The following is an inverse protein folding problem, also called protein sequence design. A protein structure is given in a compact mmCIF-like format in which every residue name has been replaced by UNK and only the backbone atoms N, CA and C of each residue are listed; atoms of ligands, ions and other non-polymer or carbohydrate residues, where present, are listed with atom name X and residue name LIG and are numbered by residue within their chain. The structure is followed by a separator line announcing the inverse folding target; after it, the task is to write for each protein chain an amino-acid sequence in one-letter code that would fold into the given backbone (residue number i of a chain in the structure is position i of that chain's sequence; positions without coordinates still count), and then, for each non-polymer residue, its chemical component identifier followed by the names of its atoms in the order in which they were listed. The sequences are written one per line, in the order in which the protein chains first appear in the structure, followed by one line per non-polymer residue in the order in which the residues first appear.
data_IF_315797897794
#
_entry.id   IF_315797897794
#
_cell.length_a   1.000
_cell.length_b   1.000
_cell.length_c   1.000
_cell.angle_alpha   90.00
_cell.angle_beta   90.00
_cell.angle_gamma   90.00
#
_symmetry.space_group_name_H-M   'P 1'
#
loop_
_entity.id
_entity.type
_entity.pdbx_description
1 polymer ?
#
# COMPACT_ATOMS: atom_id res chain seq x y z
N UNK A 1 -50.28 34.28 5.58
CA UNK A 1 -50.85 34.57 4.32
C UNK A 1 -49.39 34.72 3.27
N UNK A 2 -49.73 33.91 2.52
CA UNK A 2 -50.13 33.26 1.36
C UNK A 2 -49.29 34.02 0.29
N UNK A 3 -48.85 33.36 -0.76
CA UNK A 3 -49.04 32.76 -2.17
C UNK A 3 -49.56 33.48 -3.31
N UNK A 4 -48.57 33.39 -4.61
CA UNK A 4 -49.23 33.23 -5.85
C UNK A 4 -47.77 33.30 -6.50
N UNK A 5 -47.81 32.46 -7.36
CA UNK A 5 -47.90 31.41 -8.34
C UNK A 5 -48.74 31.95 -9.78
N UNK A 6 -48.13 31.93 -10.97
CA UNK A 6 -48.92 32.05 -12.27
C UNK A 6 -48.25 31.15 -13.28
N UNK A 7 -48.75 30.00 -13.61
CA UNK A 7 -48.60 28.46 -14.35
C UNK A 7 -49.07 29.63 -16.15
N UNK A 8 -48.52 28.64 -16.33
CA UNK A 8 -48.78 28.80 -18.55
C UNK A 8 -48.87 27.46 -18.52
N UNK A 9 -49.58 26.58 -18.99
CA UNK A 9 -49.53 25.66 -19.78
C UNK A 9 -49.62 25.58 -21.03
N UNK A 10 -49.13 24.70 -21.58
CA UNK A 10 -49.25 24.15 -23.39
C UNK A 10 -48.31 22.77 -23.47
N UNK A 11 -48.90 21.76 -23.30
CA UNK A 11 -49.50 21.09 -24.49
C UNK A 11 -48.61 20.06 -25.73
N UNK A 12 -48.96 18.44 -25.37
CA UNK A 12 -48.32 17.66 -26.13
C UNK A 12 -48.08 17.43 -27.54
N UNK A 13 -47.33 16.61 -28.79
CA UNK A 13 -47.44 15.67 -28.72
C UNK A 13 -46.22 15.09 -29.73
N UNK A 14 -46.43 13.71 -29.85
CA UNK A 14 -45.84 12.55 -30.44
C UNK A 14 -44.92 13.03 -31.92
N UNK A 15 -43.51 12.01 -31.67
CA UNK A 15 -42.70 11.42 -32.68
C UNK A 15 -43.06 9.62 -32.86
N UNK A 16 -42.95 10.21 -34.24
CA UNK A 16 -43.69 8.50 -34.76
C UNK A 16 -42.18 7.66 -35.18
N UNK A 17 -42.42 6.39 -35.15
CA UNK A 17 -41.88 5.34 -36.31
C UNK A 17 -41.32 5.72 -37.35
N UNK A 18 -39.93 5.20 -37.05
CA UNK A 18 -39.38 5.29 -38.45
C UNK A 18 -39.21 3.57 -38.50
N UNK A 19 -39.18 2.89 -39.13
CA UNK A 19 -38.64 1.24 -39.27
C UNK A 19 -38.49 1.53 -40.66
N UNK A 20 -36.50 1.13 -40.94
CA UNK A 20 -36.32 1.13 -42.59
C UNK A 20 -35.01 0.41 -42.24
N UNK A 21 -35.28 -1.13 -43.12
CA UNK A 21 -34.69 -2.36 -43.26
C UNK A 21 -33.42 -2.59 -44.30
N UNK A 22 -32.29 -2.55 -43.84
CA UNK A 22 -31.42 -3.17 -44.94
C UNK A 22 -30.72 -4.18 -44.90
N UNK A 23 -30.31 -4.95 -45.89
CA UNK A 23 -30.34 -5.97 -46.11
C UNK A 23 -28.71 -6.49 -45.80
N UNK A 24 -28.08 -7.59 -45.43
CA UNK A 24 -26.93 -8.19 -45.16
C UNK A 24 -25.99 -7.86 -46.26
N UNK A 25 -24.58 -7.68 -45.90
CA UNK A 25 -23.16 -7.98 -46.90
C UNK A 25 -21.91 -8.76 -45.72
N UNK A 26 -21.61 -9.80 -45.93
CA UNK A 26 -21.02 -10.68 -44.94
C UNK A 26 -19.48 -9.97 -45.25
N UNK A 27 -19.03 -9.28 -44.53
CA UNK A 27 -17.26 -8.87 -44.17
C UNK A 27 -16.98 -9.10 -42.66
N UNK A 28 -15.91 -10.25 -42.50
CA UNK A 28 -15.31 -9.94 -41.56
C UNK A 28 -14.58 -8.86 -40.76
N UNK A 29 -14.89 -8.31 -40.07
CA UNK A 29 -14.64 -6.98 -39.52
C UNK A 29 -13.77 -7.01 -38.06
N UNK A 30 -12.70 -6.78 -37.32
CA UNK A 30 -12.63 -6.82 -36.10
C UNK A 30 -13.27 -6.64 -34.99
N UNK A 31 -13.49 -6.84 -34.38
CA UNK A 31 -14.22 -6.44 -32.91
C UNK A 31 -14.06 -4.76 -32.45
N UNK A 32 -15.37 -4.04 -32.13
CA UNK A 32 -14.72 -2.94 -31.39
C UNK A 32 -14.68 -2.94 -29.86
N UNK A 33 -13.65 -2.77 -29.20
CA UNK A 33 -13.98 -2.55 -27.47
C UNK A 33 -14.95 -1.88 -27.13
N UNK A 34 -16.08 -2.15 -27.06
CA UNK A 34 -17.46 -2.11 -26.06
C UNK A 34 -17.70 -3.06 -25.38
N UNK A 35 -16.76 -2.77 -24.05
CA UNK A 35 -17.48 -3.46 -22.60
C UNK A 35 -18.77 -2.98 -22.11
N UNK A 36 -20.03 -4.02 -22.81
CA UNK A 36 -21.07 -3.94 -22.06
C UNK A 36 -21.10 -4.14 -20.79
N UNK A 37 -21.79 -3.46 -19.91
CA UNK A 37 -21.76 -4.18 -18.59
C UNK A 37 -23.17 -4.98 -18.66
N UNK A 38 -22.79 -6.32 -17.89
CA UNK A 38 -23.86 -7.53 -17.94
C UNK A 38 -22.63 -8.41 -19.29
N UNK A 39 -22.24 -9.62 -18.96
CA UNK A 39 -22.92 -11.05 -19.15
C UNK A 39 -21.55 -12.13 -18.52
N UNK A 40 -21.77 -12.84 -18.14
CA UNK A 40 -20.85 -14.30 -16.99
C UNK A 40 -19.70 -14.85 -17.69
N UNK A 41 -18.94 -14.20 -18.99
CA UNK A 41 -17.61 -14.80 -18.84
C UNK A 41 -16.77 -13.16 -19.13
N UNK A 42 -16.37 -13.11 -18.02
CA UNK A 42 -15.55 -11.86 -18.16
C UNK A 42 -14.09 -12.27 -18.69
N UNK A 43 -13.92 -11.92 -19.95
CA UNK A 43 -12.54 -11.87 -20.20
C UNK A 43 -11.75 -10.60 -20.09
N UNK A 44 -10.03 -10.65 -20.09
CA UNK A 44 -9.46 -9.40 -19.46
C UNK A 44 -8.41 -9.78 -20.31
N UNK A 45 -8.08 -8.38 -20.96
CA UNK A 45 -6.93 -8.01 -21.67
C UNK A 45 -5.33 -7.95 -20.93
N UNK A 46 -4.34 -8.25 -20.92
CA UNK A 46 -3.30 -7.93 -19.98
C UNK A 46 -2.06 -7.90 -21.38
N UNK A 47 -1.74 -6.19 -21.12
CA UNK A 47 -0.77 -5.85 -22.48
C UNK A 47 0.78 -5.56 -21.57
N UNK A 48 1.49 -6.69 -22.14
CA UNK A 48 3.05 -6.46 -22.06
C UNK A 48 3.90 -5.54 -22.54
N UNK A 49 4.49 -4.80 -21.74
CA UNK A 49 5.72 -3.71 -21.92
C UNK A 49 6.84 -4.07 -21.52
N UNK A 50 8.29 -3.91 -21.85
CA UNK A 50 9.03 -4.01 -21.55
C UNK A 50 9.85 -2.60 -21.68
N UNK A 51 10.95 -2.09 -20.63
CA UNK A 51 11.25 -0.72 -21.20
C UNK A 51 13.07 -1.33 -22.15
N UNK A 52 13.33 -2.23 -22.40
CA UNK A 52 14.50 -2.05 -22.76
C UNK A 52 13.81 -3.34 -23.90
N UNK A 53 14.89 -3.87 -24.89
CA UNK A 53 14.77 -4.66 -26.25
C UNK A 53 14.93 -5.99 -25.81
N UNK A 54 15.83 -6.46 -24.20
CA UNK A 54 15.70 -7.65 -23.30
C UNK A 54 14.33 -7.94 -23.19
N UNK A 55 13.62 -7.12 -22.65
CA UNK A 55 12.56 -7.05 -21.77
C UNK A 55 11.57 -6.91 -22.46
N UNK A 56 11.20 -5.95 -23.68
CA UNK A 56 10.54 -6.79 -24.93
C UNK A 56 10.40 -8.06 -25.34
N UNK A 57 11.50 -9.04 -25.81
CA UNK A 57 11.52 -10.20 -25.73
C UNK A 57 11.29 -11.34 -25.19
N UNK A 58 11.68 -10.94 -23.71
CA UNK A 58 10.76 -11.50 -22.64
C UNK A 58 9.12 -11.61 -22.61
N UNK A 59 8.68 -10.52 -23.01
CA UNK A 59 7.17 -10.20 -23.11
C UNK A 59 6.73 -11.32 -24.27
N UNK A 60 7.60 -11.04 -25.54
CA UNK A 60 7.09 -11.94 -26.47
C UNK A 60 6.94 -13.51 -26.21
N UNK A 61 7.75 -14.18 -25.54
CA UNK A 61 7.83 -14.80 -24.56
C UNK A 61 6.88 -15.88 -24.19
N UNK A 62 6.83 -14.76 -23.32
CA UNK A 62 5.09 -14.79 -22.50
C UNK A 62 4.07 -14.99 -23.08
N UNK A 63 3.93 -14.34 -23.65
CA UNK A 63 2.64 -14.25 -24.68
C UNK A 63 2.37 -15.69 -25.10
N UNK A 64 3.24 -15.62 -26.30
CA UNK A 64 3.57 -17.10 -27.29
C UNK A 64 3.39 -18.22 -26.13
N UNK A 65 3.96 -18.20 -24.62
CA UNK A 65 3.63 -19.78 -23.98
C UNK A 65 2.74 -20.27 -23.40
N UNK A 66 2.02 -18.87 -23.70
CA UNK A 66 0.56 -19.09 -22.60
C UNK A 66 0.49 -19.23 -21.31
N UNK A 67 1.49 -18.97 -20.60
CA UNK A 67 2.17 -19.09 -19.25
C UNK A 67 1.11 -18.61 -17.92
N UNK A 68 0.79 -17.24 -18.27
CA UNK A 68 0.10 -16.37 -17.28
C UNK A 68 -1.35 -16.68 -17.34
N UNK A 69 -1.59 -16.68 -16.42
CA UNK A 69 -3.29 -17.21 -15.59
C UNK A 69 -2.86 -16.31 -14.50
N UNK A 70 -5.24 -16.03 -14.44
CA UNK A 70 -6.01 -15.72 -14.07
C UNK A 70 -6.90 -16.73 -12.97
N UNK A 71 -7.07 -16.08 -11.93
CA UNK A 71 -8.21 -16.33 -11.16
C UNK A 71 -9.33 -16.58 -11.56
N UNK A 72 -9.64 -18.21 -11.34
CA UNK A 72 -11.17 -18.15 -11.46
C UNK A 72 -11.69 -18.50 -13.20
N UNK A 73 -10.95 -19.49 -13.59
CA UNK A 73 -10.58 -19.56 -15.47
C UNK A 73 -11.12 -18.35 -16.40
N UNK A 74 -10.82 -17.08 -15.83
CA UNK A 74 -11.36 -16.27 -16.99
C UNK A 74 -10.52 -16.28 -17.53
N UNK A 75 -11.29 -15.84 -19.02
CA UNK A 75 -10.27 -15.64 -20.07
C UNK A 75 -9.29 -14.89 -20.38
N UNK A 76 -8.17 -14.66 -20.17
CA UNK A 76 -6.92 -14.12 -20.72
C UNK A 76 -6.64 -14.00 -21.83
N UNK A 77 -6.44 -12.41 -23.00
CA UNK A 77 -5.78 -12.06 -23.70
C UNK A 77 -4.73 -11.72 -23.24
N UNK A 78 -3.31 -11.98 -24.01
CA UNK A 78 -2.56 -11.53 -23.70
C UNK A 78 -2.24 -10.45 -25.23
N UNK A 79 -1.40 -9.31 -25.00
CA UNK A 79 -0.96 -8.13 -26.17
C UNK A 79 -0.29 -7.70 -25.61
N UNK A 80 0.87 -7.28 -26.72
CA UNK A 80 2.41 -6.66 -26.20
C UNK A 80 1.66 -5.40 -26.77
N UNK A 81 2.50 -4.56 -25.81
CA UNK A 81 2.26 -2.76 -26.53
C UNK A 81 2.56 -2.60 -27.70
N UNK A 82 3.50 -2.92 -28.26
CA UNK A 82 4.29 -2.95 -29.55
C UNK A 82 3.07 -3.34 -30.78
N UNK A 83 2.14 -3.52 -30.38
CA UNK A 83 0.67 -4.36 -31.47
C UNK A 83 -0.43 -3.23 -30.97
N UNK A 84 -0.36 -2.70 -30.10
CA UNK A 84 -1.71 -1.87 -29.96
C UNK A 84 -1.83 -0.76 -31.24
N UNK A 85 -2.44 -0.39 -32.25
CA UNK A 85 -2.66 0.26 -33.25
C UNK A 85 -3.46 1.36 -32.70
N UNK A 86 -4.21 1.22 -31.75
CA UNK A 86 -5.29 2.52 -31.42
C UNK A 86 -4.26 3.38 -30.11
N UNK A 87 -4.53 4.66 -30.04
CA UNK A 87 -4.61 5.29 -28.56
C UNK A 87 -5.35 5.02 -27.27
N UNK A 88 -4.85 4.42 -26.36
CA UNK A 88 -5.59 4.15 -25.49
C UNK A 88 -6.18 5.23 -24.81
N UNK A 89 -7.63 4.99 -24.46
CA UNK A 89 -8.36 6.20 -24.09
C UNK A 89 -7.41 7.22 -23.41
N UNK A 90 -8.19 8.04 -22.74
CA UNK A 90 -7.41 9.38 -22.82
C UNK A 90 -7.54 9.19 -20.74
N UNK A 91 -8.32 8.51 -20.32
CA UNK A 91 -8.20 8.01 -18.76
C UNK A 91 -7.16 6.87 -18.73
N UNK A 92 -6.52 6.26 -19.42
CA UNK A 92 -5.99 5.07 -19.17
C UNK A 92 -4.66 5.30 -18.59
N UNK A 93 -4.13 3.98 -17.92
CA UNK A 93 -2.73 4.33 -17.58
C UNK A 93 -1.83 4.31 -18.98
N UNK A 94 -0.98 5.60 -18.77
CA UNK A 94 -0.40 6.02 -19.86
C UNK A 94 0.80 5.13 -19.58
N UNK A 95 1.49 4.05 -20.53
CA UNK A 95 2.61 2.85 -20.44
C UNK A 95 3.47 3.69 -20.99
N UNK A 96 3.46 4.59 -22.34
CA UNK A 96 4.50 5.35 -22.95
C UNK A 96 4.87 6.41 -21.48
N UNK A 97 4.29 7.12 -20.98
CA UNK A 97 4.70 7.98 -20.49
C UNK A 97 5.40 7.25 -19.10
N UNK A 98 4.91 6.53 -18.35
CA UNK A 98 5.55 5.48 -17.38
C UNK A 98 6.82 4.77 -17.65
N UNK A 99 6.85 4.25 -18.93
CA UNK A 99 8.16 4.04 -19.23
C UNK A 99 9.25 5.05 -19.84
N UNK A 100 8.60 6.05 -20.22
CA UNK A 100 9.71 7.37 -20.71
C UNK A 100 10.44 7.91 -18.99
N UNK A 101 9.28 7.92 -18.27
CA UNK A 101 9.58 8.58 -16.66
C UNK A 101 11.02 8.05 -15.92
N UNK A 102 10.53 6.32 -16.07
CA UNK A 102 10.93 5.54 -15.68
C UNK A 102 13.13 5.22 -15.28
N UNK A 103 13.52 5.24 -14.85
CA UNK A 103 14.90 5.54 -14.73
C UNK A 103 15.42 4.19 -13.60
N UNK A 104 15.33 3.22 -13.25
CA UNK A 104 15.96 1.98 -12.68
C UNK A 104 16.62 0.89 -13.31
N UNK A 105 17.23 0.19 -12.55
CA UNK A 105 18.49 -0.88 -13.01
C UNK A 105 16.99 -2.08 -13.59
N UNK A 106 16.34 -2.68 -12.10
CA UNK A 106 15.52 -3.78 -11.81
C UNK A 106 14.46 -3.45 -11.67
N UNK A 107 13.88 -2.64 -11.11
CA UNK A 107 12.01 -2.51 -10.65
C UNK A 107 11.75 -1.94 -11.31
N UNK A 108 10.06 -2.47 -12.27
CA UNK A 108 9.35 -1.56 -12.75
C UNK A 108 9.29 -1.73 -14.27
N UNK A 109 10.91 -2.56 -14.80
CA UNK A 109 11.06 -2.24 -16.09
C UNK A 109 10.07 -3.12 -17.12
N UNK A 110 9.63 -4.31 -16.82
CA UNK A 110 8.70 -5.19 -17.22
C UNK A 110 7.06 -5.09 -16.48
N UNK A 111 6.30 -4.11 -17.86
CA UNK A 111 4.99 -3.93 -17.68
C UNK A 111 4.08 -4.97 -17.84
N UNK A 112 2.99 -5.39 -17.10
CA UNK A 112 1.54 -6.01 -17.65
C UNK A 112 0.49 -4.78 -17.02
N UNK A 113 0.30 -4.63 -17.99
CA UNK A 113 -0.73 -3.49 -17.67
C UNK A 113 -2.73 -3.98 -18.04
N UNK A 114 -3.02 -3.51 -17.42
CA UNK A 114 -5.07 -3.75 -18.27
C UNK A 114 -5.85 -2.68 -17.80
N UNK A 115 -6.44 -2.40 -18.39
CA UNK A 115 -7.93 -1.40 -18.13
C UNK A 115 -8.93 -2.16 -17.07
N UNK A 116 -8.86 -3.36 -16.90
CA UNK A 116 -9.89 -4.34 -15.78
C UNK A 116 -8.96 -5.53 -15.70
N UNK A 117 -9.02 -5.83 -14.14
CA UNK A 117 -8.65 -6.98 -13.80
C UNK A 117 -9.10 -7.26 -12.53
N UNK A 118 -9.14 -8.66 -11.87
CA UNK A 118 -10.15 -8.98 -10.89
C UNK A 118 -8.66 -8.39 -9.94
N UNK A 119 -7.29 -8.96 -9.78
CA UNK A 119 -6.85 -8.28 -8.58
C UNK A 119 -5.20 -8.06 -9.35
N UNK A 120 -4.34 -7.06 -9.22
CA UNK A 120 -3.00 -6.69 -9.72
C UNK A 120 -2.49 -7.79 -8.45
N UNK A 121 -2.57 -7.87 -7.70
CA UNK A 121 -1.76 -8.75 -6.25
C UNK A 121 -2.08 -10.47 -6.83
N UNK A 122 -3.28 -10.84 -7.28
CA UNK A 122 -3.25 -12.40 -7.44
C UNK A 122 -2.96 -12.65 -9.06
N UNK A 123 -2.49 -11.50 -10.17
CA UNK A 123 -1.98 -11.62 -11.29
C UNK A 123 -0.71 -11.74 -11.09
N UNK A 124 0.35 -10.74 -9.77
CA UNK A 124 1.72 -11.19 -9.36
C UNK A 124 2.06 -12.67 -8.27
N UNK A 125 1.30 -12.60 -7.95
CA UNK A 125 1.07 -14.09 -7.06
C UNK A 125 1.09 -15.08 -7.35
N UNK A 126 0.45 -15.28 -8.47
CA UNK A 126 0.24 -17.35 -9.41
C UNK A 126 1.30 -17.05 -9.80
N UNK A 127 1.44 -15.93 -10.78
CA UNK A 127 2.57 -16.06 -11.79
C UNK A 127 3.95 -15.67 -11.74
N UNK A 128 4.03 -15.59 -10.05
CA UNK A 128 5.31 -14.95 -9.63
C UNK A 128 6.86 -15.61 -10.68
N UNK A 129 6.64 -17.34 -10.73
CA UNK A 129 7.83 -17.68 -11.90
C UNK A 129 8.25 -17.62 -12.51
N UNK A 130 6.76 -16.93 -13.73
CA UNK A 130 7.08 -16.97 -14.83
C UNK A 130 7.19 -15.00 -15.26
N UNK A 131 7.60 -14.57 -14.03
CA UNK A 131 7.51 -13.32 -13.83
C UNK A 131 8.76 -12.87 -13.97
N UNK A 132 9.52 -11.76 -14.19
CA UNK A 132 11.21 -11.59 -13.95
C UNK A 132 10.96 -11.19 -12.54
N UNK A 133 11.63 -11.34 -11.66
CA UNK A 133 12.06 -9.73 -10.51
C UNK A 133 12.07 -8.30 -11.00
N UNK A 134 11.14 -8.13 -9.78
CA UNK A 134 10.77 -6.17 -10.65
C UNK A 134 9.67 -6.05 -11.33
N UNK A 135 9.02 -7.18 -11.96
CA UNK A 135 8.22 -6.86 -12.96
C UNK A 135 7.07 -6.68 -12.32
N UNK A 136 5.99 -5.62 -12.84
CA UNK A 136 4.56 -4.68 -12.25
C UNK A 136 3.57 -4.57 -12.96
N UNK A 137 2.60 -5.25 -12.21
CA UNK A 137 1.22 -5.45 -13.03
C UNK A 137 0.35 -4.01 -12.12
N UNK A 138 0.11 -3.44 -13.04
CA UNK A 138 -0.61 -2.40 -13.04
C UNK A 138 -2.55 -2.30 -13.84
N UNK A 139 -3.41 -1.99 -12.94
CA UNK A 139 -4.40 -1.76 -12.91
C UNK A 139 -5.32 -0.56 -13.65
N UNK A 140 -6.54 -0.21 -14.80
CA UNK A 140 -6.94 0.68 -14.29
C UNK A 140 -8.47 1.06 -13.25
N UNK A 141 -8.61 -0.53 -13.47
CA UNK A 141 -9.99 -0.61 -12.27
C UNK A 141 -9.48 -2.22 -12.02
N UNK A 142 -9.54 -2.62 -10.17
CA UNK A 142 -9.66 -3.37 -10.23
C UNK A 142 -11.23 -4.29 -9.55
N UNK A 143 -11.76 -5.67 -9.91
CA UNK A 143 -13.24 -5.55 -8.80
C UNK A 143 -13.20 -7.02 -8.39
N UNK A 144 -11.94 -7.44 -7.78
CA UNK A 144 -11.84 -8.20 -6.84
C UNK A 144 -10.34 -7.88 -6.27
N UNK A 145 -10.71 -6.38 -6.18
CA UNK A 145 -9.30 -5.77 -4.95
C UNK A 145 -8.75 -6.52 -3.98
N UNK A 146 -7.94 -6.61 -3.38
CA UNK A 146 -7.02 -7.38 -1.75
C UNK A 146 -6.53 -6.09 -1.24
N UNK A 147 -7.36 -6.78 -0.05
CA UNK A 147 -6.80 -5.64 1.16
C UNK A 147 -6.06 -7.01 2.34
N UNK A 148 -5.48 -6.51 3.17
CA UNK A 148 -5.03 -7.25 4.40
C UNK A 148 -6.18 -8.19 5.07
N UNK A 149 -6.32 -9.11 5.66
CA UNK A 149 -7.21 -10.23 5.76
C UNK A 149 -8.02 -10.51 5.24
N UNK A 150 -9.75 -9.94 5.43
CA UNK A 150 -10.60 -10.54 4.69
C UNK A 150 -10.91 -8.82 4.13
N UNK A 151 -10.37 -7.99 4.22
CA UNK A 151 -11.04 -6.66 3.99
C UNK A 151 -10.69 -7.06 2.08
N UNK A 152 -11.63 -6.08 1.46
CA UNK A 152 -11.52 -5.84 0.13
C UNK A 152 -10.97 -4.08 -0.23
N UNK A 153 -10.40 -4.07 -1.25
CA UNK A 153 -9.61 -2.90 -1.38
C UNK A 153 -10.91 -2.03 -2.61
N UNK A 154 -11.47 -0.76 -2.76
CA UNK A 154 -12.30 -0.42 -3.21
C UNK A 154 -11.52 0.23 -4.34
N UNK A 155 -11.53 0.02 -5.56
CA UNK A 155 -10.52 0.91 -6.56
C UNK A 155 -11.53 1.32 -8.15
N UNK A 156 -12.48 2.39 -7.36
CA UNK A 156 -12.49 3.14 -8.46
C UNK A 156 -11.74 3.93 -9.45
N UNK A 157 -12.09 4.36 -10.45
CA UNK A 157 -11.45 4.86 -11.54
C UNK A 157 -10.49 6.11 -11.40
N UNK A 158 -8.98 6.15 -11.38
CA UNK A 158 -8.51 7.05 -10.78
C UNK A 158 -7.32 6.54 -9.65
N UNK A 159 -7.72 5.62 -9.22
CA UNK A 159 -6.96 4.93 -7.65
C UNK A 159 -5.50 4.86 -9.21
N UNK A 160 -4.17 4.70 -8.37
CA UNK A 160 -2.86 4.16 -8.69
C UNK A 160 -2.81 2.55 -8.43
N UNK A 161 -3.26 1.53 -8.87
CA UNK A 161 -3.36 -0.26 -8.30
C UNK A 161 -2.24 -0.86 -8.85
N UNK A 162 -0.85 -1.11 -8.72
CA UNK A 162 -0.32 -1.75 -8.42
C UNK A 162 0.14 -3.01 -7.73
N UNK A 163 1.03 -4.34 -8.15
CA UNK A 163 1.39 -4.94 -8.17
C UNK A 163 2.56 -5.17 -8.29
N UNK A 164 4.12 -5.85 -7.72
CA UNK A 164 5.29 -6.13 -8.44
C UNK A 164 5.64 -7.28 -7.72
N UNK A 165 6.87 -7.80 -8.41
CA UNK A 165 7.58 -9.28 -7.55
C UNK A 165 9.07 -8.51 -7.21
N UNK A 166 9.08 -8.93 -6.17
CA UNK A 166 10.65 -9.03 -5.35
C UNK A 166 10.94 -10.36 -4.63
N UNK A 167 12.09 -10.67 -4.29
CA UNK A 167 12.95 -11.88 -4.08
C UNK A 167 13.76 -10.99 -2.95
N UNK A 168 13.98 -12.20 -1.75
CA UNK A 168 14.33 -12.12 -0.66
C UNK A 168 15.12 -13.45 0.21
N UNK A 169 16.04 -13.49 0.11
CA UNK A 169 16.73 -14.74 1.26
C UNK A 169 16.34 -14.94 2.35
N UNK A 170 16.59 -14.09 3.11
CA UNK A 170 16.65 -13.71 4.46
C UNK A 170 15.43 -13.47 5.25
N UNK A 171 14.75 -14.64 5.79
CA UNK A 171 12.92 -14.28 6.48
C UNK A 171 12.98 -13.79 7.43
N UNK A 172 14.30 -13.14 8.32
CA UNK A 172 13.84 -12.14 9.54
C UNK A 172 13.77 -10.98 8.98
N UNK A 173 14.07 -10.22 7.52
CA UNK A 173 13.75 -8.90 7.20
C UNK A 173 12.82 -8.89 6.23
N UNK A 174 11.98 -10.05 5.72
CA UNK A 174 11.02 -10.41 5.02
C UNK A 174 9.80 -9.24 5.37
N UNK A 175 8.92 -8.99 6.45
CA UNK A 175 8.56 -8.16 6.84
C UNK A 175 8.58 -7.18 7.32
N UNK A 176 9.69 -6.74 7.13
CA UNK A 176 10.43 -5.31 7.11
C UNK A 176 9.99 -4.45 5.71
N UNK A 177 9.67 -5.47 4.59
CA UNK A 177 9.11 -4.45 3.56
C UNK A 177 8.29 -3.96 3.24
N UNK A 178 7.38 -3.95 3.78
CA UNK A 178 6.35 -3.18 3.65
C UNK A 178 7.06 -1.78 4.21
N UNK A 179 7.07 -1.67 4.88
CA UNK A 179 7.89 0.03 5.59
C UNK A 179 8.95 0.23 4.56
N UNK A 180 9.48 -0.44 3.86
CA UNK A 180 10.13 0.23 2.57
C UNK A 180 9.46 0.41 1.57
N UNK A 181 8.74 -0.21 1.24
CA UNK A 181 7.34 0.12 0.27
C UNK A 181 6.43 0.80 0.80
N UNK A 182 6.07 1.47 2.16
CA UNK A 182 5.64 2.37 2.69
C UNK A 182 6.26 3.96 2.24
N UNK A 183 7.43 3.90 2.41
CA UNK A 183 8.75 4.83 2.48
C UNK A 183 8.60 4.87 1.19
N UNK A 184 8.98 4.41 0.28
CA UNK A 184 9.05 4.84 -1.20
C UNK A 184 7.80 5.55 -1.84
N UNK A 185 6.53 5.13 -1.77
CA UNK A 185 5.80 5.70 -1.34
C UNK A 185 5.28 7.17 -1.03
N UNK A 186 5.67 7.62 0.33
CA UNK A 186 5.47 8.68 0.69
C UNK A 186 6.51 9.66 -0.10
N UNK A 187 7.64 8.90 -0.47
CA UNK A 187 8.99 10.05 -0.92
C UNK A 187 8.69 10.32 -2.24
N UNK A 188 8.11 9.64 -3.42
CA UNK A 188 7.68 9.64 -4.32
C UNK A 188 7.38 10.58 -4.62
N UNK A 189 5.95 10.57 -3.33
CA UNK A 189 4.91 11.93 -3.97
C UNK A 189 5.33 13.34 -3.42
N UNK A 190 6.32 13.18 -2.67
CA UNK A 190 7.50 14.52 -2.52
C UNK A 190 8.15 14.71 -3.53
N UNK A 191 9.11 13.54 -4.33
CA UNK A 191 10.07 13.99 -5.36
C UNK A 191 8.58 14.20 -6.35
N UNK A 192 7.61 14.01 -6.71
CA UNK A 192 7.09 14.67 -7.51
C UNK A 192 6.25 16.57 -7.70
N UNK A 193 6.14 16.62 -5.96
CA UNK A 193 6.02 18.25 -5.69
C UNK A 193 7.07 18.57 -5.99
N UNK A 194 8.50 18.73 -5.74
CA UNK A 194 9.52 18.89 -5.83
C UNK A 194 10.25 19.44 -7.49
N UNK A 195 9.94 18.25 -8.26
CA UNK A 195 10.34 18.30 -9.34
C UNK A 195 8.98 19.71 -10.29
N UNK A 196 7.78 19.29 -9.88
CA UNK A 196 6.84 20.32 -10.47
C UNK A 196 6.49 21.52 -9.37
N UNK A 197 7.66 22.20 -8.52
CA UNK A 197 7.45 22.99 -8.10
C UNK A 197 6.52 23.29 -6.92
N UNK A 198 5.76 22.38 -6.70
CA UNK A 198 4.62 21.99 -5.69
C UNK A 198 4.30 22.04 -4.27
N UNK A 199 3.71 22.64 -3.15
CA UNK A 199 3.49 22.48 -1.82
C UNK A 199 3.48 21.11 -1.54
N UNK A 200 4.19 20.96 -0.44
CA UNK A 200 4.26 19.15 -0.13
C UNK A 200 3.44 19.05 0.29
N UNK A 201 2.87 17.70 -0.20
CA UNK A 201 1.78 16.69 0.06
C UNK A 201 2.24 15.62 0.98
N UNK A 202 1.74 16.29 2.18
CA UNK A 202 2.33 15.35 3.95
C UNK A 202 1.80 13.91 4.15
N UNK A 203 1.95 13.02 3.14
CA UNK A 203 1.24 11.68 3.10
C UNK A 203 2.02 11.17 4.28
N UNK A 204 1.20 10.71 5.17
CA UNK A 204 1.81 9.97 6.52
C UNK A 204 1.98 8.54 6.67
N UNK A 205 2.48 7.62 7.05
CA UNK A 205 2.09 6.16 7.10
C UNK A 205 1.62 5.94 8.72
N UNK A 206 0.62 5.47 8.85
CA UNK A 206 0.06 4.32 9.81
C UNK A 206 0.01 3.45 10.02
N UNK A 207 0.68 2.98 10.97
CA UNK A 207 1.29 1.40 10.93
C UNK A 207 -0.31 0.70 11.12
N UNK A 208 -0.02 -0.74 10.42
CA UNK A 208 1.13 -1.11 9.93
C UNK A 208 1.76 -0.73 8.12
N UNK A 209 0.22 -0.11 7.47
CA UNK A 209 0.18 -0.62 5.90
C UNK A 209 -0.40 0.62 5.43
N UNK A 210 -0.93 1.50 6.31
CA UNK A 210 -1.75 2.29 5.86
C UNK A 210 -1.29 3.78 5.41
N UNK A 211 -1.98 4.70 4.29
CA UNK A 211 -1.26 5.69 4.40
C UNK A 211 -2.39 6.66 4.13
N UNK A 212 -1.94 8.14 4.86
CA UNK A 212 -3.30 8.95 5.50
C UNK A 212 -2.25 10.11 4.86
N UNK A 213 -3.52 10.64 4.37
CA UNK A 213 -3.07 12.26 3.93
C UNK A 213 -4.46 13.28 5.23
N UNK A 214 -3.87 14.19 5.51
CA UNK A 214 -5.01 15.06 6.40
C UNK A 214 -5.66 14.36 7.13
N UNK A 215 -5.20 12.95 7.96
CA UNK A 215 -6.09 12.39 8.96
C UNK A 215 -7.06 11.48 8.14
N UNK A 216 -7.03 11.28 6.85
CA UNK A 216 -7.87 10.45 5.81
C UNK A 216 -7.05 9.34 5.40
N UNK A 217 -7.24 8.07 5.00
CA UNK A 217 -6.79 7.27 4.49
C UNK A 217 -6.75 7.23 2.75
N UNK A 218 -5.36 7.84 1.99
CA UNK A 218 -5.82 7.89 0.69
C UNK A 218 -4.45 6.75 0.14
N UNK A 219 -4.28 5.87 1.08
CA UNK A 219 -3.31 4.43 0.55
C UNK A 219 -3.56 3.15 1.50
N UNK A 220 -3.08 2.03 0.57
CA UNK A 220 -2.73 1.32 1.56
C UNK A 220 -1.58 0.41 0.56
N UNK A 221 -1.34 -0.56 2.03
CA UNK A 221 0.14 -1.30 1.01
C UNK A 221 -0.04 -3.03 1.46
N UNK A 222 -0.23 -4.29 0.77
CA UNK A 222 0.04 -5.17 0.91
C UNK A 222 1.14 -6.25 0.38
N UNK A 223 1.70 -6.84 1.47
CA UNK A 223 2.97 -7.55 1.20
C UNK A 223 2.67 -9.22 1.30
N UNK A 224 2.57 -10.06 0.73
CA UNK A 224 3.01 -11.51 1.00
C UNK A 224 3.80 -12.00 0.73
N UNK A 225 4.67 -13.53 0.73
CA UNK A 225 5.32 -14.30 0.70
C UNK A 225 4.98 -15.51 0.44
N UNK A 226 5.46 -16.23 -0.25
CA UNK A 226 5.76 -17.61 -0.52
C UNK A 226 7.30 -18.16 -0.35
N UNK A 227 7.68 -19.07 0.10
CA UNK A 227 9.06 -19.52 0.42
C UNK A 227 8.72 -20.88 -0.41
N UNK A 228 9.90 -20.68 -1.44
CA UNK A 228 9.96 -21.48 -2.71
C UNK A 228 11.67 -21.54 -3.11
N UNK A 229 12.49 -22.48 -3.20
CA UNK A 229 13.61 -22.45 -3.57
C UNK A 229 14.68 -21.75 -3.20
N UNK A 230 14.78 -22.08 -1.61
CA UNK A 230 14.91 -21.15 -0.43
C UNK A 230 15.30 -20.01 -0.53
N UNK A 231 14.27 -19.01 -0.97
CA UNK A 231 14.08 -18.16 -1.63
C UNK A 231 12.60 -17.55 -0.79
N UNK A 232 12.66 -16.42 -0.36
CA UNK A 232 10.95 -15.63 -0.39
C UNK A 232 10.69 -14.95 -1.46
N UNK A 233 9.73 -15.21 -2.06
CA UNK A 233 8.86 -14.56 -3.27
C UNK A 233 7.97 -13.73 -2.71
N UNK A 234 7.99 -12.68 -2.56
CA UNK A 234 7.42 -11.51 -2.02
C UNK A 234 6.66 -10.63 -3.33
N UNK A 235 5.26 -10.68 -2.81
CA UNK A 235 4.18 -9.94 -3.96
C UNK A 235 3.69 -8.68 -2.97
N UNK A 236 4.30 -7.64 -3.76
CA UNK A 236 3.85 -6.52 -3.02
C UNK A 236 3.08 -5.26 -3.29
N UNK A 237 1.99 -5.17 -3.03
CA UNK A 237 0.65 -4.70 -3.86
C UNK A 237 0.67 -3.30 -3.01
N UNK A 238 0.27 -2.16 -3.66
CA UNK A 238 -0.35 -0.76 -3.37
C UNK A 238 -1.52 -0.08 -3.93
N UNK A 239 -2.39 0.39 -3.04
CA UNK A 239 -3.65 1.01 -3.78
C UNK A 239 -3.15 2.62 -3.32
N UNK A 240 -3.06 3.66 -4.17
CA UNK A 240 -3.49 4.72 -3.86
C UNK A 240 -4.70 5.51 -4.59
N UNK A 241 -4.92 6.45 -3.70
CA UNK A 241 -6.10 7.55 -4.21
C UNK A 241 -5.54 8.57 -4.70
N UNK A 242 -5.41 9.07 -5.84
CA UNK A 242 -4.72 9.54 -6.66
C UNK A 242 -5.68 11.13 -7.35
N UNK A 243 -6.72 10.26 -7.95
CA UNK A 243 -7.58 11.35 -8.72
C UNK A 243 -9.05 10.79 -8.51
N UNK A 244 -9.26 10.33 -7.15
CA UNK A 244 -10.50 9.59 -6.85
C UNK A 244 -11.46 9.89 -5.67
N UNK A 245 -12.15 10.70 -5.62
CA UNK A 245 -12.13 11.68 -4.19
C UNK A 245 -13.58 11.04 -3.50
N UNK A 246 -13.94 9.70 -3.84
CA UNK A 246 -14.59 8.00 -2.95
C UNK A 246 -13.84 7.15 -2.89
N UNK A 247 -13.67 6.47 -1.61
CA UNK A 247 -14.78 6.61 -1.09
C UNK A 247 -14.26 7.44 0.40
N UNK A 248 -12.59 8.11 0.66
CA UNK A 248 -12.10 8.71 1.15
C UNK A 248 -11.73 9.85 0.69
N UNK A 249 -10.91 10.54 -0.11
CA UNK A 249 -10.18 11.44 -0.49
C UNK A 249 -8.86 10.67 -1.55
N UNK A 250 -8.42 11.59 -2.08
CA UNK A 250 -7.43 11.39 -3.07
C UNK A 250 -6.14 12.67 -3.20
N UNK A 251 -4.78 12.22 -3.56
CA UNK A 251 -3.71 13.28 -3.31
C UNK A 251 -4.81 14.29 -4.54
N UNK A 252 -5.29 14.39 -5.82
CA UNK A 252 -5.44 15.74 -7.07
C UNK A 252 -6.54 16.61 -6.06
N UNK A 253 -7.44 15.80 -5.09
CA UNK A 253 -8.54 16.65 -4.50
C UNK A 253 -7.75 17.58 -3.16
N UNK A 254 -6.62 17.21 -2.33
CA UNK A 254 -6.22 17.41 -1.55
C UNK A 254 -4.69 18.69 -2.17
N UNK A 255 -4.25 18.56 -3.26
CA UNK A 255 -3.57 19.56 -4.27
C UNK A 255 -4.16 20.82 -4.75
N UNK A 256 -5.64 20.71 -4.53
CA UNK A 256 -6.42 21.74 -5.02
C UNK A 256 -7.30 22.37 -3.89
N UNK A 257 -7.07 22.07 -2.85
CA UNK A 257 -7.20 22.33 -1.29
C UNK A 257 -5.82 23.66 -1.11
N UNK A 258 -4.87 22.73 -1.46
CA UNK A 258 -3.49 23.85 -0.78
C UNK A 258 -2.92 24.84 -1.11
N UNK A 259 -3.50 24.47 -2.58
CA UNK A 259 -2.71 25.60 -3.72
C UNK A 259 -4.01 26.06 -5.18
N UNK A 260 -4.34 27.26 -5.97
CA UNK A 260 -4.16 27.59 -6.93
C UNK A 260 -3.63 26.78 -8.01
N UNK A 261 -3.02 25.53 -8.03
CA UNK A 261 -2.50 25.05 -9.24
C UNK A 261 -3.38 24.37 -10.53
N UNK A 262 -2.98 24.54 -11.64
CA UNK A 262 -3.47 23.64 -12.44
C UNK A 262 -3.15 22.30 -12.75
N UNK A 263 -1.67 21.78 -12.30
CA UNK A 263 -1.13 20.86 -11.63
C UNK A 263 -1.82 19.71 -11.43
N UNK A 264 -1.95 18.58 -12.04
CA UNK A 264 -2.40 17.67 -11.29
C UNK A 264 -1.40 16.14 -11.31
N UNK A 265 -1.46 15.50 -9.96
CA UNK A 265 -0.94 14.23 -10.00
C UNK A 265 -1.22 13.29 -11.14
N UNK A 266 0.33 12.73 -11.63
CA UNK A 266 -0.40 11.66 -12.87
C UNK A 266 0.23 10.36 -11.87
N UNK A 267 -1.02 9.16 -12.35
CA UNK A 267 -0.43 7.90 -11.66
C UNK A 267 1.00 7.42 -11.91
N UNK A 268 1.31 7.56 -13.77
CA UNK A 268 2.03 6.95 -14.33
C UNK A 268 3.62 7.93 -13.79
N UNK A 269 3.56 9.33 -13.32
CA UNK A 269 4.73 10.34 -12.84
C UNK A 269 4.95 9.41 -11.29
N UNK A 270 3.96 9.58 -10.33
CA UNK A 270 4.16 8.33 -9.56
C UNK A 270 4.34 7.02 -9.31
N UNK A 271 4.00 6.44 -9.95
CA UNK A 271 5.07 4.98 -10.23
C UNK A 271 6.13 5.06 -10.87
N UNK A 272 6.68 5.60 -11.75
CA UNK A 272 8.15 6.09 -12.05
C UNK A 272 9.03 6.20 -10.55
N UNK A 273 8.76 7.49 -10.49
CA UNK A 273 9.26 7.83 -8.81
C UNK A 273 8.94 6.66 -7.87
N UNK A 274 7.94 6.37 -7.74
CA UNK A 274 7.92 5.25 -6.91
C UNK A 274 9.13 3.89 -6.45
N UNK A 275 9.29 3.66 -8.34
CA UNK A 275 10.58 2.69 -8.58
C UNK A 275 11.32 2.89 -8.10
N UNK A 276 12.07 4.24 -8.56
CA UNK A 276 13.02 5.43 -8.61
C UNK A 276 13.50 5.64 -6.92
N UNK A 277 12.50 5.59 -6.34
CA UNK A 277 12.83 5.78 -4.51
C UNK A 277 12.97 4.14 -3.99
N UNK A 278 12.04 3.23 -4.17
CA UNK A 278 12.06 1.97 -3.72
C UNK A 278 13.49 0.81 -4.47
N UNK A 279 13.44 1.42 -5.51
CA UNK A 279 15.04 0.89 -5.94
C UNK A 279 15.88 0.87 -4.63
N UNK A 280 16.47 2.56 -4.74
CA UNK A 280 17.41 3.02 -3.55
C UNK A 280 17.18 2.96 -2.13
N UNK A 281 15.88 2.96 -1.89
CA UNK A 281 15.26 2.28 -0.09
C UNK A 281 16.00 0.50 0.00
N UNK A 282 15.56 -0.21 -0.99
CA UNK A 282 15.41 -1.38 -1.44
C UNK A 282 17.14 -1.77 -0.82
N UNK A 283 18.10 -1.29 -1.74
CA UNK A 283 19.46 -1.59 -1.67
C UNK A 283 19.90 -0.87 -0.77
N UNK A 284 19.31 0.18 -0.23
CA UNK A 284 20.02 -0.14 1.08
C UNK A 284 19.65 -0.67 2.26
N UNK A 285 18.53 -0.80 2.55
CA UNK A 285 17.90 -1.81 3.32
C UNK A 285 18.65 -3.16 3.21
N UNK A 286 18.54 -3.78 2.05
CA UNK A 286 19.29 -4.96 2.07
C UNK A 286 21.04 -4.80 2.71
N UNK A 287 21.75 -3.66 2.10
CA UNK A 287 22.86 -3.51 2.60
C UNK A 287 23.10 -3.32 4.09
N UNK A 288 22.42 -2.41 4.87
CA UNK A 288 22.54 -1.94 5.84
C UNK A 288 21.48 -2.63 7.17
N UNK A 289 20.74 -2.27 6.49
CA UNK A 289 19.56 -2.97 7.28
C UNK A 289 18.32 -1.49 7.26
N UNK A 290 17.45 -2.08 7.85
CA UNK A 290 15.87 -0.79 8.39
C UNK A 290 16.71 -0.12 9.06
N UNK A 291 17.41 0.03 10.42
CA UNK A 291 17.96 1.12 10.70
C UNK A 291 18.30 2.40 9.32
N UNK A 292 18.72 1.84 8.41
CA UNK A 292 19.48 3.39 7.70
C UNK A 292 18.19 4.09 6.95
N UNK A 293 16.65 3.61 7.64
CA UNK A 293 16.00 4.36 7.05
C UNK A 293 14.87 5.16 7.90
N UNK A 294 15.12 4.28 9.39
CA UNK A 294 13.99 4.57 10.75
C UNK A 294 13.97 5.92 10.57
N UNK A 295 15.11 7.13 10.69
CA UNK A 295 14.52 8.24 10.60
C UNK A 295 14.02 8.94 9.92
N UNK A 296 13.88 8.41 8.81
CA UNK A 296 12.76 9.08 7.56
C UNK A 296 11.34 8.18 8.10
N UNK A 297 11.41 6.92 8.34
CA UNK A 297 9.97 6.71 8.50
C UNK A 297 9.50 6.98 9.96
N UNK A 298 10.11 7.20 10.68
CA UNK A 298 9.74 8.15 12.38
C UNK A 298 8.88 9.64 11.55
N UNK A 299 9.85 10.09 10.59
CA UNK A 299 9.56 11.73 10.02
C UNK A 299 8.40 11.84 9.67
N UNK A 300 7.93 10.18 8.79
CA UNK A 300 6.55 10.37 8.40
C UNK A 300 5.88 9.24 9.20
N UNK A 301 5.61 8.84 10.07
CA UNK A 301 4.78 8.20 11.11
C UNK A 301 3.96 9.25 11.63
N UNK A 302 2.52 8.59 11.68
CA UNK A 302 1.12 9.15 12.14
C UNK A 302 1.43 9.21 12.82
N UNK A 303 1.48 8.71 14.24
CA UNK A 303 1.51 8.97 15.42
C UNK A 303 2.36 9.87 16.53
N UNK A 304 3.51 10.30 15.94
CA UNK A 304 4.27 11.14 16.07
C UNK A 304 3.45 12.33 16.81
N UNK A 305 3.78 12.51 18.38
CA UNK A 305 2.98 13.61 18.74
C UNK A 305 1.47 13.54 19.45
N UNK A 306 0.87 12.40 19.15
CA UNK A 306 -0.27 11.96 19.49
C UNK A 306 -0.52 11.77 20.83
N UNK A 307 -1.45 11.97 21.54
CA UNK A 307 -2.03 12.09 22.86
C UNK A 307 -2.77 10.81 22.77
N UNK A 308 -2.65 9.79 24.13
CA UNK A 308 -3.53 8.20 23.81
C UNK A 308 -3.54 8.64 25.45
N UNK A 309 -4.74 7.44 25.63
CA UNK A 309 -5.03 7.18 26.81
C UNK A 309 -4.80 5.49 27.06
N UNK A 310 -3.95 5.62 28.31
CA UNK A 310 -3.18 3.88 28.24
C UNK A 310 -4.20 3.58 29.66
N UNK A 311 -4.83 2.89 29.40
CA UNK A 311 -5.95 2.19 30.51
C UNK A 311 -5.62 0.88 31.36
N UNK A 312 -4.86 1.46 32.93
CA UNK A 312 -3.92 -0.04 33.37
C UNK A 312 -4.81 -0.96 34.21
N UNK A 313 -5.47 -1.99 34.27
CA UNK A 313 -6.64 -2.64 34.83
C UNK A 313 -5.58 -2.75 35.90
N UNK A 314 -5.76 -2.79 37.33
CA UNK A 314 -5.22 -3.92 38.46
C UNK A 314 -6.58 -4.35 39.83
N UNK A 315 -6.70 -5.54 39.12
CA UNK A 315 -7.57 -6.29 39.87
C UNK A 315 -9.10 -5.67 40.02
N UNK A 316 -9.66 -5.09 40.19
CA UNK A 316 -10.69 -3.70 40.16
C UNK A 316 -10.81 -2.66 40.06
N UNK A 317 -9.26 -1.71 39.94
CA UNK A 317 -9.79 -0.53 39.30
C UNK A 317 -8.91 -0.29 37.78
N UNK A 318 -9.31 0.75 37.45
CA UNK A 318 -8.94 1.12 35.85
C UNK A 318 -8.51 2.36 35.80
N UNK A 319 -7.29 2.69 35.96
CA UNK A 319 -6.46 3.80 35.97
C UNK A 319 -6.23 4.43 34.41
N UNK A 320 -6.68 5.64 34.69
CA UNK A 320 -6.11 6.18 32.50
C UNK A 320 -5.24 7.13 33.17
N UNK A 321 -4.30 6.87 32.17
CA UNK A 321 -2.99 8.43 31.80
C UNK A 321 -3.05 8.52 30.50
N UNK A 322 -3.09 9.62 30.67
CA UNK A 322 -2.84 10.87 29.33
C UNK A 322 -1.50 10.15 28.90
N UNK A 323 -1.21 10.50 27.67
CA UNK A 323 0.64 9.67 27.31
C UNK A 323 0.26 10.59 26.04
N UNK A 324 1.51 11.40 25.84
CA UNK A 324 2.06 11.41 24.78
C UNK A 324 3.13 10.47 23.89
N UNK A 325 2.61 10.07 22.61
CA UNK A 325 3.56 9.04 21.82
C UNK A 325 4.46 10.32 21.19
N UNK A 326 5.87 9.78 21.88
CA UNK A 326 7.21 10.31 20.87
C UNK A 326 7.66 9.19 20.59
N UNK A 327 8.47 9.50 19.36
CA UNK A 327 9.36 8.68 18.95
C UNK A 327 10.52 9.24 19.35
N UNK A 328 11.40 8.08 20.42
CA UNK A 328 12.67 8.47 20.56
C UNK A 328 13.59 7.85 19.63
N UNK A 329 14.57 8.96 19.22
CA UNK A 329 16.13 7.80 18.52
C UNK A 329 16.91 7.43 19.64
N UNK A 330 16.70 6.05 19.27
CA UNK A 330 17.57 4.96 20.22
C UNK A 330 19.04 5.54 20.62
N UNK A 331 19.57 6.22 19.54
CA UNK A 331 20.63 6.52 20.16
C UNK A 331 21.62 7.25 21.21
N UNK A 332 20.81 7.73 21.78
CA UNK A 332 20.95 9.39 22.68
C UNK A 332 20.55 9.03 24.26
N UNK A 333 19.26 8.07 24.19
CA UNK A 333 18.70 7.92 25.77
C UNK A 333 18.85 6.50 26.25
N UNK A 334 19.71 5.38 25.18
CA UNK A 334 19.67 3.93 25.42
C UNK A 334 21.09 3.99 26.66
N UNK A 335 22.10 5.37 25.99
CA UNK A 335 22.72 5.41 27.12
C UNK A 335 22.70 6.23 29.09
N UNK A 336 21.86 7.08 28.52
CA UNK A 336 21.56 7.74 29.74
C UNK A 336 20.44 7.10 30.54
N UNK A 337 19.53 5.87 30.18
CA UNK A 337 18.71 4.96 30.34
C UNK A 337 18.81 3.93 30.98
N UNK A 338 20.11 3.09 31.36
CA UNK A 338 20.76 2.16 31.56
C UNK A 338 20.71 1.57 33.07
N UNK A 339 19.94 2.52 33.82
CA UNK A 339 20.03 2.03 34.85
C UNK A 339 18.58 1.78 36.00
N UNK A 340 17.27 1.52 35.18
CA UNK A 340 16.19 0.96 35.94
C UNK A 340 15.08 0.49 34.52
N UNK A 341 14.74 -0.67 35.44
CA UNK A 341 13.73 -1.66 34.60
C UNK A 341 12.92 -0.97 35.10
N UNK A 342 11.82 -0.76 34.08
CA UNK A 342 10.53 -0.21 33.86
C UNK A 342 9.56 -1.45 33.11
N UNK A 343 8.96 -1.83 33.57
CA UNK A 343 7.10 -2.66 33.18
C UNK A 343 6.48 -1.46 32.21
N UNK A 344 5.93 -0.87 31.23
CA UNK A 344 5.08 0.02 30.63
C UNK A 344 4.23 -1.22 30.08
N UNK A 345 2.64 -0.78 29.76
CA UNK A 345 2.05 -1.53 29.20
C UNK A 345 1.62 -0.45 28.68
N UNK A 346 1.61 -0.41 27.11
CA UNK A 346 0.88 0.53 25.61
C UNK A 346 -0.32 -0.04 24.89
N UNK A 347 -1.21 0.75 25.07
CA UNK A 347 -2.63 0.67 24.49
C UNK A 347 -2.63 1.47 23.29
N UNK A 348 -2.87 0.37 22.13
CA UNK A 348 -2.47 1.46 20.79
C UNK A 348 -4.10 0.77 19.96
N UNK A 349 -5.35 1.39 20.15
CA UNK A 349 -6.33 1.04 19.61
C UNK A 349 -6.80 -0.52 19.15
N UNK A 350 -7.78 -0.72 20.53
CA UNK A 350 -8.45 -1.95 20.90
C UNK A 350 -7.95 -3.33 20.60
N UNK A 351 -6.40 -3.20 20.95
CA UNK A 351 -5.72 -4.64 21.63
C UNK A 351 -4.80 -4.29 22.52
N UNK A 352 -5.01 -5.24 23.05
CA UNK A 352 -3.69 -5.28 24.37
C UNK A 352 -2.20 -5.72 23.93
N UNK A 353 -1.74 -5.54 24.06
CA UNK A 353 0.14 -5.59 24.11
C UNK A 353 0.99 -5.18 25.46
N UNK A 354 1.41 -6.66 26.35
CA UNK A 354 2.08 -6.12 27.79
C UNK A 354 3.52 -6.20 27.06
N UNK A 355 3.98 -5.79 27.68
CA UNK A 355 5.58 -4.93 27.21
C UNK A 355 6.44 -5.21 28.50
N UNK A 356 7.42 -6.12 28.55
CA UNK A 356 8.02 -6.81 29.58
C UNK A 356 10.13 -6.30 28.86
N UNK A 357 10.44 -6.09 29.90
CA UNK A 357 11.85 -5.30 29.54
C UNK A 357 12.61 -6.04 30.21
N UNK A 358 13.77 -7.16 29.92
CA UNK A 358 15.21 -8.10 30.56
C UNK A 358 16.68 -7.13 30.31
N UNK A 359 17.21 -7.00 31.21
CA UNK A 359 18.34 -6.48 31.26
C UNK A 359 19.89 -7.34 30.65
N UNK A 360 20.40 -7.59 29.45
CA UNK A 360 21.26 -8.14 29.44
C UNK A 360 22.46 -7.19 28.42
N UNK A 361 23.31 -7.20 29.06
CA UNK A 361 24.35 -5.37 28.27
C UNK A 361 24.86 -6.65 26.83
N UNK A 362 24.57 -7.38 26.22
CA UNK A 362 25.27 -7.91 25.10
C UNK A 362 24.09 -8.61 24.41
N UNK A 363 23.03 -8.54 24.10
CA UNK A 363 22.07 -8.66 23.75
C UNK A 363 21.32 -7.84 23.21
N UNK A 364 20.61 -7.89 21.99
CA UNK A 364 19.48 -7.62 21.32
C UNK A 364 18.38 -7.41 22.06
N UNK A 365 17.77 -6.66 22.58
CA UNK A 365 16.53 -6.05 23.19
C UNK A 365 15.46 -7.11 22.72
N UNK A 366 15.34 -8.16 23.77
CA UNK A 366 14.10 -8.86 23.18
C UNK A 366 12.08 -8.56 24.31
N UNK A 367 11.53 -8.55 23.74
CA UNK A 367 9.91 -8.16 24.12
C UNK A 367 9.62 -9.54 24.72
N UNK A 368 9.17 -9.88 25.78
CA UNK A 368 8.83 -11.27 26.66
C UNK A 368 6.82 -10.57 26.50
N UNK A 369 6.45 -11.65 25.66
CA UNK A 369 4.99 -11.89 25.82
C UNK A 369 4.31 -12.93 26.57
N UNK A 370 4.41 -12.93 28.16
CA UNK A 370 3.40 -13.71 29.07
C UNK A 370 2.37 -13.02 29.41
N UNK A 371 1.22 -14.23 28.75
CA UNK A 371 0.10 -14.07 29.48
C UNK A 371 -0.38 -15.87 29.82
N UNK A 372 -0.80 -15.65 31.05
CA UNK A 372 -1.06 -16.99 31.78
C UNK A 372 -2.78 -17.31 31.53
N UNK A 373 -3.41 -17.08 30.10
CA UNK A 373 -4.31 -17.28 29.80
C UNK A 373 -4.24 -18.51 28.47
N UNK A 374 -4.52 -19.58 28.97
CA UNK A 374 -4.62 -20.81 27.67
C UNK A 374 -5.03 -20.53 26.41
N UNK A 375 -5.43 -19.21 25.95
CA UNK A 375 -6.10 -18.98 24.57
C UNK A 375 -5.28 -17.93 24.14
N UNK A 376 -4.22 -17.45 23.76
CA UNK A 376 -3.44 -16.33 23.31
C UNK A 376 -2.59 -17.21 22.78
N UNK A 377 -2.52 -17.15 20.96
CA UNK A 377 -1.64 -17.34 19.72
C UNK A 377 -1.06 -16.40 19.50
N UNK A 378 0.16 -16.01 20.04
CA UNK A 378 0.82 -14.54 18.76
C UNK A 378 2.24 -15.11 18.47
N UNK A 379 1.93 -14.79 16.82
CA UNK A 379 2.63 -14.92 16.12
C UNK A 379 3.49 -13.70 15.85
N UNK A 380 4.83 -13.58 15.95
CA UNK A 380 5.61 -12.38 16.05
C UNK A 380 6.61 -12.71 15.01
N UNK A 381 7.13 -12.35 13.63
CA UNK A 381 8.19 -12.35 13.11
C UNK A 381 8.84 -11.02 12.44
N UNK A 382 9.48 -10.90 13.33
CA UNK A 382 11.01 -10.23 13.11
C UNK A 382 10.82 -8.55 13.34
N UNK A 383 11.64 -7.92 14.27
CA UNK A 383 12.85 -6.86 14.16
C UNK A 383 12.49 -5.50 13.13
N UNK A 384 11.66 -4.93 13.90
CA UNK A 384 11.59 -3.68 14.20
C UNK A 384 11.22 -2.77 15.27
N UNK A 385 12.14 -2.47 16.52
CA UNK A 385 11.48 -1.92 17.48
C UNK A 385 11.60 -0.86 17.47
N UNK A 386 10.90 -0.22 17.17
CA UNK A 386 10.40 1.35 17.71
C UNK A 386 9.97 1.43 19.11
N UNK A 387 10.75 1.90 19.95
CA UNK A 387 10.89 2.61 21.40
C UNK A 387 9.63 3.40 21.51
N UNK A 388 8.22 3.31 21.91
CA UNK A 388 7.52 4.19 21.86
C UNK A 388 7.87 4.65 23.24
N UNK A 389 8.27 6.34 23.83
CA UNK A 389 8.52 5.97 25.19
C UNK A 389 6.99 7.23 25.66
N UNK A 390 6.78 6.64 26.76
CA UNK A 390 5.18 7.86 27.17
C UNK A 390 5.82 8.68 27.69
N UNK A 391 5.97 9.83 27.36
CA UNK A 391 6.06 11.06 28.43
C UNK A 391 4.93 11.35 29.26
N UNK A 392 5.18 11.66 30.29
CA UNK A 392 3.99 11.73 31.60
C UNK A 392 3.53 10.78 32.34
N UNK A 393 4.39 9.48 32.87
CA UNK A 393 3.83 8.75 33.58
C UNK A 393 4.39 9.52 35.08
N UNK A 394 2.97 9.73 36.15
CA UNK A 394 3.31 10.24 37.13
C UNK A 394 4.41 9.34 37.53
N UNK A 395 5.78 9.58 37.98
CA UNK A 395 7.17 9.05 39.09
C UNK A 395 5.93 8.91 40.37
N UNK A 396 5.37 7.68 40.69
CA UNK A 396 4.85 7.12 41.69
C UNK A 396 4.92 5.89 42.19
N UNK A 397 5.89 4.94 41.69
CA UNK A 397 6.15 3.96 42.11
C UNK A 397 6.69 3.43 43.05
N UNK A 398 6.38 3.35 44.38
CA UNK A 398 6.86 3.20 45.71
C UNK A 398 7.88 1.39 45.61
N UNK A 399 9.46 2.02 45.44
CA UNK A 399 10.38 0.61 45.11
C UNK A 399 10.35 -0.51 46.40
N UNK A 400 10.07 0.11 47.23
CA UNK A 400 10.40 -0.63 48.11
C UNK A 400 9.22 -2.06 48.88
N UNK A 401 7.97 -2.17 48.27
CA UNK A 401 7.33 -3.31 48.36
C UNK A 401 7.78 -4.44 47.43
N UNK A 402 8.40 -4.56 46.47
CA UNK A 402 8.68 -5.31 45.30
C UNK A 402 9.57 -6.27 45.22
N UNK A 403 10.88 -5.59 46.28
CA UNK A 403 12.36 -6.91 46.98
C UNK A 403 11.56 -8.15 47.58
N UNK A 404 10.31 -8.07 48.55
CA UNK A 404 10.48 -9.49 48.91
C UNK A 404 9.38 -10.60 48.62
N UNK A 405 9.29 -10.41 47.49
CA UNK A 405 8.59 -11.86 45.99
C UNK A 405 9.75 -12.77 45.53
N UNK A 406 10.82 -12.27 45.78
CA UNK A 406 11.89 -13.04 45.00
C UNK A 406 13.12 -13.46 46.15
N UNK A 407 12.85 -14.10 47.14
CA UNK A 407 14.01 -14.63 47.87
C UNK A 407 12.94 -15.94 48.47
N UNK A 408 12.50 -16.98 47.72
CA UNK A 408 12.73 -18.18 47.81
C UNK A 408 11.76 -19.17 46.36
N UNK A 409 13.06 -19.73 46.03
CA UNK A 409 13.02 -20.73 45.07
C UNK A 409 14.69 -20.62 44.37
N UNK A 410 15.68 -21.58 44.67
CA UNK A 410 16.45 -22.04 43.97
C UNK A 410 15.82 -23.35 43.29
#
# INVERSE_FOLDING_TARGET
MSYAFTRSLGFFSALKKVILSTKKTNSSLPLPFAVSAMDGNSSCALVLCGKSSAENETAKTLKNSGALKLTDNTELSILLHSESAKPIKEDAFGVDSFMNSLSTNRFGRFLLWSPRLPSTHDVISQNFCELPIGAVCVADVQYKGRGRSKNVWESPKGCLLFSFTLQMEDGRVVPLIQYVVSLAVTEAIKDVCDKNGLPYVDVKIKWPNDLYLNGLKVGGILCTSTFKSKQFNVSAGIGLNVDNEKPTTCLNTFLRELSVTTYQFRREDILAAFFDKFEKFYELFINQGFQSLEELYYKTWLHSGQRVIVQEKNDDQVVENVVTIQVWQTRKLLDELLTQSLNIHAYVHERVCTLSYDINPTKICYFILSGSDRNLRVTFMDKILGLVFIKDMPLSLDIQKLKNVFSKNV
#
